data_IF_676530581491
#
_entry.id   IF_676530581491
#
_cell.length_a   1.000
_cell.length_b   1.000
_cell.length_c   1.000
_cell.angle_alpha   90.00
_cell.angle_beta   90.00
_cell.angle_gamma   90.00
#
_symmetry.space_group_name_H-M   'P 1'
#
loop_
_entity.id
_entity.type
_entity.pdbx_description
1 polymer ?
#
# COMPACT_ATOMS: atom_id res chain seq x y z
N UNK A 1 10.85 -9.12 -5.87
CA UNK A 1 9.28 -9.38 -5.11
C UNK A 1 9.50 -7.79 -5.04
N UNK A 2 8.51 -6.92 -5.27
CA UNK A 2 8.43 -5.53 -4.56
C UNK A 2 7.44 -5.43 -3.82
N UNK A 3 7.62 -4.17 -2.91
CA UNK A 3 6.47 -3.36 -1.59
C UNK A 3 6.54 -2.64 -2.18
N UNK A 4 5.14 -1.99 -2.02
CA UNK A 4 4.88 -0.26 -2.84
C UNK A 4 3.94 0.40 -1.16
N UNK A 5 4.36 0.87 -0.49
CA UNK A 5 4.04 1.58 0.52
C UNK A 5 3.56 3.39 0.48
N UNK A 6 2.12 3.53 0.45
CA UNK A 6 1.74 4.65 0.19
C UNK A 6 0.72 4.65 1.36
N UNK A 7 1.98 6.03 1.92
CA UNK A 7 1.79 6.92 3.21
C UNK A 7 0.71 7.88 3.44
N UNK A 8 -0.55 7.60 4.03
CA UNK A 8 -1.21 8.80 3.30
C UNK A 8 -1.72 9.33 4.89
N UNK A 9 -0.56 9.91 5.25
CA UNK A 9 -0.13 11.01 6.42
C UNK A 9 -0.72 12.02 5.82
N UNK A 10 -1.06 12.91 6.72
CA UNK A 10 -1.63 14.71 6.43
C UNK A 10 0.20 15.37 6.64
N UNK A 11 0.67 15.08 6.89
CA UNK A 11 2.05 15.56 6.96
C UNK A 11 3.25 15.94 5.98
N UNK A 12 3.24 16.62 5.48
CA UNK A 12 3.86 16.80 4.37
C UNK A 12 6.01 16.61 4.94
N UNK A 13 7.00 16.11 4.73
CA UNK A 13 8.08 16.07 5.00
C UNK A 13 9.09 17.00 4.73
N UNK A 14 9.62 17.54 5.37
CA UNK A 14 10.62 16.52 6.52
C UNK A 14 9.68 16.21 8.27
N UNK A 15 8.39 16.71 8.07
CA UNK A 15 7.89 16.38 9.54
C UNK A 15 7.26 14.88 9.87
N UNK A 16 7.97 14.55 10.90
CA UNK A 16 7.98 13.24 11.45
C UNK A 16 6.23 13.04 11.20
N UNK A 17 5.94 12.08 11.20
CA UNK A 17 4.41 11.24 10.55
C UNK A 17 4.20 10.11 11.79
N UNK A 18 3.35 9.91 13.00
CA UNK A 18 2.98 8.44 13.61
C UNK A 18 2.87 7.55 12.86
N UNK A 19 2.19 7.96 11.47
CA UNK A 19 1.52 6.86 10.48
C UNK A 19 2.72 6.50 9.84
N UNK A 20 3.77 6.98 9.94
CA UNK A 20 5.09 6.46 9.03
C UNK A 20 6.16 5.19 9.86
N UNK A 21 6.09 5.71 11.43
CA UNK A 21 6.49 4.54 12.33
C UNK A 21 6.20 3.04 12.21
N UNK A 22 4.68 2.96 12.21
CA UNK A 22 4.57 1.83 12.04
C UNK A 22 4.28 1.21 10.33
N UNK A 23 4.42 2.20 9.53
CA UNK A 23 4.76 1.40 8.28
C UNK A 23 6.34 1.19 7.83
N UNK A 24 6.87 1.66 8.53
CA UNK A 24 8.31 1.32 8.28
C UNK A 24 9.12 -0.17 9.21
N UNK A 25 8.26 -0.14 10.34
CA UNK A 25 8.58 -1.56 11.10
C UNK A 25 7.63 -2.42 9.86
N UNK A 26 6.71 -2.43 9.38
CA UNK A 26 5.96 -3.62 8.40
C UNK A 26 6.80 -4.08 7.36
N UNK A 27 7.21 -2.27 6.83
CA UNK A 27 7.87 -2.53 5.64
C UNK A 27 9.60 -2.91 6.13
N UNK A 28 10.15 -3.26 7.11
CA UNK A 28 11.49 -3.41 7.22
C UNK A 28 11.85 -5.13 7.18
N UNK A 29 10.31 -5.74 7.68
CA UNK A 29 10.41 -7.61 7.81
C UNK A 29 10.53 -7.93 6.36
N UNK A 30 9.85 -7.41 5.58
CA UNK A 30 9.99 -7.81 3.69
C UNK A 30 11.39 -6.92 3.56
N UNK A 31 11.58 -6.09 3.86
CA UNK A 31 13.17 -5.52 3.72
C UNK A 31 14.75 -6.45 4.06
N UNK A 32 14.43 -6.82 4.99
CA UNK A 32 15.31 -7.84 5.73
C UNK A 32 15.42 -9.18 4.92
N UNK A 33 14.62 -9.51 4.30
CA UNK A 33 14.18 -10.92 3.94
C UNK A 33 14.44 -10.24 1.70
N UNK A 34 15.03 -9.64 1.33
CA UNK A 34 15.76 -9.03 0.38
C UNK A 34 13.55 -8.71 -0.99
N UNK A 35 12.79 -7.82 0.34
CA UNK A 35 11.79 -7.67 -0.86
C UNK A 35 12.10 -5.80 -1.42
N UNK A 36 12.69 -5.33 -2.60
CA UNK A 36 12.52 -4.18 -2.73
C UNK A 36 11.45 -3.79 -2.10
N UNK A 37 11.62 -2.17 -1.08
CA UNK A 37 10.61 -1.59 -1.20
C UNK A 37 10.16 -0.20 -1.42
N UNK A 38 9.54 0.18 -2.12
CA UNK A 38 9.07 1.70 -2.68
C UNK A 38 7.97 2.54 -1.72
N UNK A 39 8.61 3.54 -0.78
CA UNK A 39 7.36 4.47 -0.51
C UNK A 39 7.33 5.96 -0.83
N UNK A 40 5.57 5.96 -1.38
CA UNK A 40 5.32 7.38 -1.51
C UNK A 40 4.54 8.24 -0.68
N UNK A 41 5.25 9.21 -0.17
CA UNK A 41 4.47 10.27 1.09
C UNK A 41 3.32 11.14 0.04
N UNK A 42 2.17 10.40 0.36
CA UNK A 42 0.87 10.82 -0.29
C UNK A 42 0.84 12.68 -0.72
N UNK A 43 1.14 13.14 0.95
CA UNK A 43 0.67 14.64 0.61
C UNK A 43 2.15 15.65 0.15
N UNK A 44 2.91 14.88 -0.26
CA UNK A 44 4.25 15.50 -0.70
C UNK A 44 4.04 15.25 -2.71
N UNK A 45 3.01 14.92 -2.98
CA UNK A 45 2.69 14.57 -4.22
C UNK A 45 1.33 15.55 -4.86
N UNK A 46 1.75 15.81 -6.08
CA UNK A 46 -0.03 16.35 -6.31
C UNK A 46 -0.71 15.87 -6.79
N UNK A 47 -1.49 14.56 -6.10
CA UNK A 47 -2.89 13.88 -7.29
C UNK A 47 -3.58 14.87 -7.08
N UNK A 48 -4.10 14.76 -8.43
CA UNK A 48 -5.54 14.86 -9.02
C UNK A 48 -6.84 14.24 -8.26
N UNK A 49 -7.95 14.88 -7.95
CA UNK A 49 -9.36 14.14 -7.34
C UNK A 49 -9.77 13.58 -8.84
N UNK A 50 -9.90 12.44 -9.04
CA UNK A 50 -10.61 11.52 -9.95
C UNK A 50 -10.40 10.11 -9.78
N UNK A 51 -11.24 9.58 -11.13
CA UNK A 51 -11.14 8.17 -11.00
C UNK A 51 -10.17 7.56 -11.60
N UNK A 52 -9.60 7.95 -12.88
CA UNK A 52 -8.75 8.01 -13.96
C UNK A 52 -7.22 6.90 -13.63
N UNK A 53 -6.10 6.99 -14.59
CA UNK A 53 -4.89 6.36 -14.35
C UNK A 53 -4.31 7.88 -14.21
N UNK A 54 -4.72 8.46 -15.18
CA UNK A 54 -4.21 10.29 -15.53
C UNK A 54 -4.73 11.07 -15.31
N UNK A 55 -5.29 12.13 -14.70
CA UNK A 55 -6.04 13.64 -15.06
C UNK A 55 -5.53 14.70 -15.48
N UNK A 56 -4.33 14.40 -16.43
CA UNK A 56 -4.23 15.63 -17.09
C UNK A 56 -2.52 16.09 -16.34
N UNK A 57 -2.06 17.19 -16.83
CA UNK A 57 -1.40 18.11 -16.31
C UNK A 57 -1.16 18.12 -15.05
N UNK A 58 -0.02 17.95 -14.47
CA UNK A 58 0.35 17.85 -13.28
C UNK A 58 -0.09 17.17 -12.25
N UNK A 59 -0.57 15.83 -12.46
CA UNK A 59 -0.98 14.82 -11.95
C UNK A 59 0.10 13.75 -11.40
N UNK A 60 0.86 13.95 -10.05
CA UNK A 60 1.54 12.60 -9.56
C UNK A 60 1.03 11.31 -9.65
N UNK A 61 -0.55 10.83 -9.80
CA UNK A 61 -0.59 9.56 -9.76
C UNK A 61 -0.13 8.70 -10.15
N UNK A 62 -0.21 8.88 -12.02
CA UNK A 62 0.47 7.93 -13.12
C UNK A 62 1.53 7.16 -12.84
N UNK A 63 2.59 8.32 -11.71
CA UNK A 63 3.70 7.44 -11.48
C UNK A 63 3.45 6.35 -10.59
N UNK A 64 3.01 6.67 -9.60
CA UNK A 64 2.40 5.69 -8.27
C UNK A 64 1.52 4.78 -8.67
N UNK A 65 0.79 4.79 -9.56
CA UNK A 65 0.16 3.70 -10.10
C UNK A 65 0.47 2.77 -10.78
N UNK A 66 1.32 3.24 -11.70
CA UNK A 66 2.57 2.21 -12.20
C UNK A 66 3.19 1.28 -11.07
N UNK A 67 3.69 2.01 -9.94
CA UNK A 67 4.81 1.22 -9.05
C UNK A 67 3.55 0.48 -8.11
N UNK A 68 2.23 0.48 -8.15
CA UNK A 68 1.61 -0.11 -7.54
C UNK A 68 1.08 -1.66 -8.33
N UNK A 69 1.00 -1.31 -9.75
CA UNK A 69 0.82 -2.54 -10.96
C UNK A 69 2.33 -3.44 -10.64
N UNK A 70 3.29 -3.15 -10.73
CA UNK A 70 4.50 -3.54 -10.38
C UNK A 70 4.65 -4.30 -9.06
N UNK A 71 4.12 -3.81 -8.25
CA UNK A 71 4.26 -4.62 -6.65
C UNK A 71 3.62 -5.92 -6.84
N UNK A 72 4.22 -6.74 -5.71
CA UNK A 72 3.67 -8.18 -5.23
C UNK A 72 2.52 -7.54 -3.94
N UNK A 73 3.09 -6.50 -3.14
CA UNK A 73 2.73 -6.23 -1.65
C UNK A 73 1.92 -4.62 -1.78
N UNK A 74 1.13 -4.17 -1.81
CA UNK A 74 0.83 -2.68 -2.12
C UNK A 74 0.29 -2.46 -0.42
N UNK A 75 0.98 -2.00 0.10
CA UNK A 75 0.65 -1.14 1.46
C UNK A 75 0.23 0.33 1.54
N UNK A 76 -1.36 0.08 2.10
CA UNK A 76 -1.61 1.70 2.19
C UNK A 76 -1.34 2.06 3.93
N UNK A 77 -0.86 2.82 4.30
CA UNK A 77 -0.56 3.18 5.47
C UNK A 77 -1.29 4.51 5.80
N UNK A 78 -2.29 4.25 6.56
CA UNK A 78 -3.09 5.94 6.45
C UNK A 78 -3.43 5.86 8.08
N UNK A 79 -3.22 6.91 9.26
CA UNK A 79 -3.57 7.60 9.97
C UNK A 79 -5.23 7.17 10.64
N UNK A 80 -6.21 6.83 11.11
CA UNK A 80 -7.16 7.17 11.14
C UNK A 80 -7.80 8.32 12.18
N UNK A 81 -8.74 9.02 11.31
CA UNK A 81 -9.66 10.19 11.96
C UNK A 81 -10.77 10.12 11.90
N UNK A 82 -11.73 9.56 13.15
CA UNK A 82 -13.01 9.80 13.37
C UNK A 82 -13.93 8.41 12.73
N UNK A 83 -12.87 7.60 12.80
CA UNK A 83 -13.42 6.35 12.41
C UNK A 83 -12.80 5.93 11.11
N UNK A 84 -12.73 7.18 10.17
CA UNK A 84 -12.57 6.98 8.61
C UNK A 84 -10.92 7.10 8.22
N UNK A 85 -10.61 6.41 7.13
CA UNK A 85 -9.25 6.68 6.39
C UNK A 85 -9.19 8.14 6.33
N UNK A 86 -7.63 8.53 6.34
CA UNK A 86 -7.43 10.12 6.01
C UNK A 86 -7.95 10.63 4.46
N UNK A 87 -8.18 11.97 4.47
CA UNK A 87 -8.32 12.21 2.85
C UNK A 87 -7.38 12.45 1.97
N UNK A 88 -6.15 12.23 2.22
CA UNK A 88 -5.39 11.22 0.90
C UNK A 88 -5.43 9.70 0.75
N UNK A 89 -5.53 9.35 1.67
CA UNK A 89 -5.64 7.69 1.52
C UNK A 89 -7.33 7.09 0.59
N UNK A 90 -8.36 8.34 1.06
CA UNK A 90 -9.69 8.18 0.14
C UNK A 90 -9.30 8.75 -0.88
N UNK A 91 -8.72 9.83 -1.30
CA UNK A 91 -7.82 10.04 -3.21
C UNK A 91 -7.29 8.87 -3.56
N UNK A 92 -6.25 8.00 -2.68
CA UNK A 92 -5.47 7.32 -3.14
C UNK A 92 -6.31 5.94 -3.75
N UNK A 93 -7.58 5.52 -2.86
CA UNK A 93 -8.74 4.21 -2.91
C UNK A 93 -9.63 5.15 -4.40
N UNK A 94 -9.93 5.93 -4.46
CA UNK A 94 -10.60 6.62 -5.49
C UNK A 94 -9.82 6.50 -6.81
N UNK A 95 -8.26 6.67 -7.05
CA UNK A 95 -7.32 6.70 -7.72
C UNK A 95 -7.24 5.20 -8.50
N UNK A 96 -6.97 4.17 -7.33
CA UNK A 96 -7.19 2.98 -7.79
C UNK A 96 -8.10 2.28 -8.36
N UNK A 97 -9.21 3.09 -8.61
CA UNK A 97 -10.27 2.63 -9.54
C UNK A 97 -10.27 2.55 -11.16
N UNK A 98 -9.16 3.13 -11.33
CA UNK A 98 -8.51 2.52 -12.55
C UNK A 98 -7.91 1.82 -12.81
N UNK A 99 -7.51 1.04 -11.84
CA UNK A 99 -6.59 -0.13 -11.79
C UNK A 99 -7.64 -1.27 -12.46
N UNK A 100 -8.64 -1.43 -11.66
CA UNK A 100 -10.14 -1.90 -12.04
C UNK A 100 -10.30 -2.35 -13.12
N UNK A 101 -10.22 -0.79 -14.06
CA UNK A 101 -10.95 -0.59 -15.67
C UNK A 101 -10.12 -1.20 -16.73
N UNK A 102 -8.99 -1.52 -16.65
CA UNK A 102 -7.99 -2.02 -17.40
C UNK A 102 -7.98 -3.73 -17.47
N UNK A 103 -7.75 -4.21 -18.14
CA UNK A 103 -7.73 -6.07 -18.31
C UNK A 103 -6.26 -6.50 -17.62
N UNK A 104 -5.28 -5.35 -18.14
CA UNK A 104 -3.97 -5.75 -16.86
C UNK A 104 -4.29 -5.37 -15.46
N UNK A 105 -4.92 -4.19 -15.30
CA UNK A 105 -4.89 -4.21 -13.30
C UNK A 105 -6.39 -5.12 -13.22
N UNK A 106 -7.35 -5.65 -13.95
CA UNK A 106 -8.29 -6.35 -13.14
C UNK A 106 -7.26 -7.95 -13.15
N UNK A 107 -6.21 -8.23 -14.45
CA UNK A 107 -5.32 -9.86 -13.81
C UNK A 107 -4.57 -8.95 -12.69
N UNK A 108 -3.72 -8.06 -12.15
CA UNK A 108 -2.94 -8.20 -11.27
C UNK A 108 -4.11 -7.85 -9.87
N UNK A 109 -5.46 -7.72 -9.92
CA UNK A 109 -6.08 -7.73 -8.61
C UNK A 109 -6.16 -9.14 -8.06
N UNK A 110 -6.38 -10.09 -9.42
CA UNK A 110 -6.90 -11.37 -8.93
C UNK A 110 -5.63 -12.03 -8.69
N UNK A 111 -4.25 -11.99 -9.34
CA UNK A 111 -2.89 -12.53 -8.80
C UNK A 111 -2.61 -12.18 -7.27
N UNK A 112 -2.97 -10.86 -7.38
CA UNK A 112 -2.89 -10.07 -5.87
C UNK A 112 -3.29 -10.80 -4.51
N UNK A 113 -4.60 -10.89 -5.10
CA UNK A 113 -5.71 -11.78 -4.31
C UNK A 113 -5.75 -12.77 -4.28
N UNK A 114 -4.87 -13.92 -4.90
CA UNK A 114 -4.84 -15.50 -5.42
C UNK A 114 -3.80 -15.53 -4.23
N UNK A 115 -2.27 -14.75 -4.00
CA UNK A 115 -1.36 -14.80 -3.70
C UNK A 115 -1.71 -14.27 -1.94
N UNK A 116 -2.28 -13.32 -2.08
CA UNK A 116 -2.94 -12.99 -0.42
C UNK A 116 -3.81 -14.14 0.05
N UNK A 117 -4.63 -15.22 -0.80
CA UNK A 117 -5.34 -16.45 -0.56
C UNK A 117 -4.03 -17.62 0.33
N UNK A 118 -3.06 -17.91 -0.88
CA UNK A 118 -2.22 -18.68 -0.73
C UNK A 118 -1.46 -18.42 0.91
N UNK A 119 -0.91 -17.20 1.02
CA UNK A 119 -0.30 -16.56 2.03
C UNK A 119 -0.86 -16.96 3.55
N UNK A 120 -2.15 -16.46 3.77
CA UNK A 120 -3.26 -16.96 4.84
C UNK A 120 -3.16 -18.35 5.13
N UNK A 121 -3.31 -19.10 3.79
CA UNK A 121 -3.63 -20.34 3.94
C UNK A 121 -2.38 -21.22 5.05
N UNK A 122 -1.41 -20.71 3.96
CA UNK A 122 0.35 -20.94 4.10
C UNK A 122 0.55 -20.82 5.59
N UNK A 123 -0.05 -19.38 6.24
CA UNK A 123 0.34 -19.07 7.36
C UNK A 123 -0.47 -19.58 8.37
N UNK A 124 -1.96 -19.76 8.10
CA UNK A 124 -2.53 -20.68 9.21
C UNK A 124 -2.56 -21.79 9.52
N UNK A 125 -1.93 -22.62 8.47
CA UNK A 125 -1.19 -24.26 8.10
C UNK A 125 -0.15 -24.13 9.56
N UNK A 126 0.58 -23.18 8.53
CA UNK A 126 2.59 -23.21 9.74
C UNK A 126 1.56 -22.97 11.15
N UNK A 127 1.18 -21.89 11.77
CA UNK A 127 0.46 -21.73 13.05
C UNK A 127 -0.13 -22.78 13.49
N UNK A 128 -0.82 -23.44 12.98
CA UNK A 128 -1.73 -24.85 13.82
C UNK A 128 -0.71 -26.02 14.07
N UNK A 129 0.24 -25.93 13.00
CA UNK A 129 1.76 -26.83 13.24
C UNK A 129 2.44 -26.27 14.69
N UNK A 130 2.68 -25.09 14.11
CA UNK A 130 3.28 -24.28 15.13
C UNK A 130 3.16 -22.97 16.12
N UNK A 131 2.60 -23.21 16.92
CA UNK A 131 1.74 -21.97 17.91
C UNK A 131 3.09 -21.02 17.89
N UNK A 132 2.89 -19.36 17.34
CA UNK A 132 3.71 -18.59 17.93
C UNK A 132 3.21 -17.96 18.75
N UNK A 133 3.94 -17.76 19.73
CA UNK A 133 3.38 -17.13 21.32
C UNK A 133 3.71 -15.65 21.00
N UNK A 134 2.88 -15.15 22.08
CA UNK A 134 2.59 -13.85 22.50
C UNK A 134 3.75 -12.90 22.00
N UNK A 135 4.16 -11.66 21.28
CA UNK A 135 5.12 -11.21 21.67
C UNK A 135 5.55 -10.68 23.21
N UNK A 136 6.87 -10.86 23.83
CA UNK A 136 7.04 -10.62 24.92
C UNK A 136 6.60 -8.90 25.45
N UNK A 137 5.94 -8.85 26.51
CA UNK A 137 5.43 -7.55 27.27
C UNK A 137 6.54 -6.55 27.36
#
# INVERSE_FOLDING_TARGET
MRAVVVNCTLKSAPEPSNTETPADVVAGEPRARGVGITTYRVVDENILPGVQTDMGQGDGWPRIHRSLLDAEIPIVATPTWVGHPSSPAQRVIERMDAILDSEQGRDWSHKTARAMASNLYAVAEALAAQPVPAPPE
#
